data_IF_193846482251
#
_entry.id   IF_193846482251
#
_cell.length_a   1.000
_cell.length_b   1.000
_cell.length_c   1.000
_cell.angle_alpha   90.00
_cell.angle_beta   90.00
_cell.angle_gamma   90.00
#
_symmetry.space_group_name_H-M   'P 1'
#
loop_
_entity.id
_entity.type
_entity.pdbx_description
1 polymer ?
#
# COMPACT_ATOMS: atom_id res chain seq x y z
N UNK A 1 -13.25 3.19 -26.38
CA UNK A 1 -13.63 4.02 -26.17
C UNK A 1 -12.91 5.57 -26.86
N UNK A 2 -14.24 6.27 -26.77
CA UNK A 2 -14.64 7.65 -27.21
C UNK A 2 -13.21 8.54 -26.85
N UNK A 3 -12.44 8.98 -26.93
CA UNK A 3 -11.85 10.19 -26.48
C UNK A 3 -12.33 11.36 -26.17
N UNK A 4 -12.52 11.20 -24.49
CA UNK A 4 -12.86 12.42 -23.19
C UNK A 4 -11.63 13.14 -23.47
N UNK A 5 -12.37 14.82 -24.36
CA UNK A 5 -12.08 15.70 -24.71
C UNK A 5 -12.16 16.81 -23.43
N UNK A 6 -13.53 17.03 -22.80
CA UNK A 6 -13.95 17.79 -22.32
C UNK A 6 -14.82 16.99 -20.74
N UNK A 7 -15.59 17.80 -19.78
CA UNK A 7 -15.97 17.03 -19.11
C UNK A 7 -17.24 16.85 -19.27
N UNK A 8 -18.28 17.37 -19.97
CA UNK A 8 -18.71 17.13 -20.83
C UNK A 8 -19.12 16.18 -21.81
N UNK A 9 -17.87 15.47 -21.89
CA UNK A 9 -18.38 14.18 -22.92
C UNK A 9 -18.15 13.36 -21.56
N UNK A 10 -18.52 13.47 -20.16
CA UNK A 10 -18.36 12.21 -19.56
C UNK A 10 -19.92 11.74 -19.01
N UNK A 11 -20.31 10.50 -18.77
CA UNK A 11 -21.10 10.23 -18.91
C UNK A 11 -22.04 10.94 -17.20
N UNK A 12 -20.79 10.24 -16.42
CA UNK A 12 -20.96 11.38 -15.28
C UNK A 12 -21.59 12.39 -14.62
N UNK A 13 -21.04 13.34 -15.72
CA UNK A 13 -21.36 14.53 -15.50
C UNK A 13 -22.87 14.84 -16.65
N UNK A 14 -22.89 13.55 -17.48
CA UNK A 14 -23.93 14.11 -18.23
C UNK A 14 -25.21 13.78 -17.43
N UNK A 15 -25.24 12.63 -16.23
CA UNK A 15 -26.37 12.20 -15.76
C UNK A 15 -26.37 13.13 -14.46
N UNK A 16 -25.13 13.36 -13.91
CA UNK A 16 -25.47 14.74 -12.85
C UNK A 16 -26.13 15.80 -13.23
N UNK A 17 -25.68 16.35 -14.66
CA UNK A 17 -26.57 17.41 -14.63
C UNK A 17 -28.13 17.76 -15.70
N UNK A 18 -27.96 16.59 -15.89
CA UNK A 18 -29.82 15.65 -15.84
C UNK A 18 -30.30 15.45 -14.52
N UNK A 19 -29.69 15.10 -13.51
CA UNK A 19 -30.12 15.23 -12.10
C UNK A 19 -30.52 16.84 -11.49
N UNK A 20 -29.89 17.62 -11.84
CA UNK A 20 -29.86 19.32 -11.56
C UNK A 20 -31.40 19.83 -12.29
N UNK A 21 -31.06 19.59 -13.25
CA UNK A 21 -32.10 20.61 -14.09
C UNK A 21 -33.70 19.61 -13.66
N UNK A 22 -33.57 18.29 -13.81
CA UNK A 22 -34.68 17.84 -12.73
C UNK A 22 -34.98 18.09 -11.71
N UNK A 23 -34.29 18.41 -10.66
CA UNK A 23 -34.15 18.70 -9.36
C UNK A 23 -34.77 20.66 -9.30
N UNK A 24 -34.02 21.13 -10.17
CA UNK A 24 -34.51 22.55 -10.39
C UNK A 24 -35.85 22.65 -10.77
N UNK A 25 -36.17 22.08 -11.56
CA UNK A 25 -37.31 22.56 -11.73
C UNK A 25 -38.63 22.13 -10.87
N UNK A 26 -38.47 20.86 -10.04
CA UNK A 26 -39.37 20.91 -8.38
C UNK A 26 -39.11 21.73 -7.58
N UNK A 27 -37.39 22.44 -7.27
CA UNK A 27 -37.11 23.71 -6.32
C UNK A 27 -37.98 24.96 -7.20
N UNK A 28 -38.36 25.40 -8.54
CA UNK A 28 -39.05 25.98 -8.61
C UNK A 28 -40.60 25.80 -8.88
N UNK A 29 -41.41 24.85 -8.20
CA UNK A 29 -42.64 24.46 -8.26
C UNK A 29 -43.25 23.88 -6.83
N UNK A 30 -44.30 23.84 -6.67
CA UNK A 30 -45.23 23.26 -6.01
C UNK A 30 -44.64 23.78 -4.37
N UNK A 31 -44.98 22.99 -3.10
CA UNK A 31 -44.60 23.88 -2.08
C UNK A 31 -43.42 23.68 -1.34
N UNK A 32 -42.51 23.13 -2.20
CA UNK A 32 -40.83 23.46 -1.65
C UNK A 32 -40.88 24.51 -1.99
N UNK A 33 -41.20 25.14 -3.40
CA UNK A 33 -41.29 26.43 -3.47
C UNK A 33 -41.03 27.86 -2.31
N UNK A 34 -42.06 27.16 -1.25
CA UNK A 34 -41.89 28.13 0.07
C UNK A 34 -41.25 27.98 1.30
N UNK A 35 -40.36 26.12 1.20
CA UNK A 35 -39.27 25.97 2.18
C UNK A 35 -38.57 26.31 1.82
N UNK A 36 -37.82 27.57 2.15
CA UNK A 36 -36.40 28.40 2.01
C UNK A 36 -35.05 27.36 1.77
N UNK A 37 -35.14 26.94 3.22
CA UNK A 37 -34.16 26.12 3.98
C UNK A 37 -33.67 25.37 3.27
N UNK A 38 -34.84 24.38 3.04
CA UNK A 38 -34.96 22.54 2.57
C UNK A 38 -34.64 22.90 0.88
N UNK A 39 -35.01 24.10 0.14
CA UNK A 39 -34.69 24.41 -1.06
C UNK A 39 -32.92 24.96 -1.53
N UNK A 40 -32.54 25.63 -0.73
CA UNK A 40 -31.36 26.09 -0.78
C UNK A 40 -30.72 25.13 -0.26
N UNK A 41 -30.55 23.81 0.84
CA UNK A 41 -29.56 22.57 0.75
C UNK A 41 -29.87 21.81 0.04
N UNK A 42 -30.69 21.55 -1.22
CA UNK A 42 -30.81 20.85 -1.99
C UNK A 42 -30.32 21.19 -3.10
N UNK A 43 -30.65 22.41 -3.37
CA UNK A 43 -29.91 23.24 -4.89
C UNK A 43 -28.44 23.47 -4.73
N UNK A 44 -27.80 23.52 -3.40
CA UNK A 44 -26.62 23.78 -3.38
C UNK A 44 -25.91 21.84 -3.65
N UNK A 45 -26.16 21.20 -3.13
CA UNK A 45 -26.17 19.69 -3.08
C UNK A 45 -26.36 19.24 -4.48
N UNK A 46 -27.07 19.26 -5.04
CA UNK A 46 -27.27 18.98 -6.53
C UNK A 46 -26.78 19.24 -7.14
N UNK A 47 -26.23 20.87 -7.46
CA UNK A 47 -25.19 21.56 -8.24
C UNK A 47 -23.83 21.39 -8.22
N UNK A 48 -23.35 20.79 -6.83
CA UNK A 48 -22.28 20.45 -6.08
C UNK A 48 -21.57 19.51 -7.35
N UNK A 49 -22.55 18.29 -7.00
CA UNK A 49 -21.98 16.92 -8.00
C UNK A 49 -21.58 17.51 -9.49
N UNK A 50 -22.24 17.97 -10.66
CA UNK A 50 -21.49 18.36 -11.45
C UNK A 50 -20.55 19.03 -11.44
N UNK A 51 -20.37 20.31 -10.47
CA UNK A 51 -19.48 21.50 -10.17
C UNK A 51 -18.04 20.62 -9.69
N UNK A 52 -18.18 19.57 -8.84
CA UNK A 52 -16.88 19.00 -8.29
C UNK A 52 -16.27 17.77 -9.54
N UNK A 53 -17.36 17.08 -10.59
CA UNK A 53 -17.33 16.32 -11.41
C UNK A 53 -16.29 17.17 -12.57
N UNK A 54 -16.89 18.21 -12.93
CA UNK A 54 -15.57 19.68 -14.23
C UNK A 54 -14.88 19.82 -13.15
N UNK A 55 -14.77 20.07 -12.44
CA UNK A 55 -13.61 20.70 -11.44
C UNK A 55 -12.14 19.76 -10.95
N UNK A 56 -12.67 18.78 -10.63
CA UNK A 56 -11.68 17.70 -10.67
C UNK A 56 -11.26 16.97 -11.84
N UNK A 57 -11.89 17.12 -13.01
CA UNK A 57 -11.68 16.92 -14.38
C UNK A 57 -10.87 17.82 -14.76
N UNK A 58 -10.82 19.41 -14.79
CA UNK A 58 -9.70 20.42 -14.92
C UNK A 58 -8.24 20.16 -14.40
N UNK A 59 -8.37 19.74 -13.45
CA UNK A 59 -7.01 19.08 -12.63
C UNK A 59 -5.97 18.40 -13.49
N UNK A 60 -6.80 17.63 -14.47
CA UNK A 60 -5.98 16.92 -15.28
C UNK A 60 -4.67 16.09 -14.50
N UNK A 61 -5.04 15.43 -13.26
CA UNK A 61 -4.34 14.41 -12.65
C UNK A 61 -5.19 13.18 -12.13
N UNK A 62 -5.48 11.89 -12.55
CA UNK A 62 -6.20 11.34 -11.73
C UNK A 62 -6.43 11.17 -10.43
N UNK A 63 -5.51 11.16 -9.41
CA UNK A 63 -5.38 11.23 -8.13
C UNK A 63 -6.51 12.14 -7.45
N UNK A 64 -6.01 13.70 -8.27
CA UNK A 64 -7.06 14.40 -7.87
C UNK A 64 -8.71 13.96 -8.47
N UNK A 65 -8.65 13.83 -9.66
CA UNK A 65 -10.01 13.76 -10.01
C UNK A 65 -10.92 12.63 -9.32
N UNK A 66 -10.35 11.53 -8.67
CA UNK A 66 -10.98 10.44 -7.86
C UNK A 66 -11.38 11.36 -7.10
N UNK A 67 -10.59 12.17 -5.98
CA UNK A 67 -10.55 13.17 -5.24
C UNK A 67 -12.00 13.72 -4.83
N UNK A 68 -12.05 14.05 -6.12
CA UNK A 68 -13.42 15.18 -6.57
C UNK A 68 -14.71 14.33 -6.83
N UNK A 69 -14.55 12.99 -7.43
CA UNK A 69 -15.29 12.71 -7.80
C UNK A 69 -16.14 11.87 -6.32
N UNK A 70 -15.42 11.75 -5.70
CA UNK A 70 -15.65 11.03 -4.39
C UNK A 70 -16.33 12.19 -3.19
N UNK A 71 -15.81 12.90 -3.46
CA UNK A 71 -17.12 14.35 -3.09
C UNK A 71 -18.42 14.33 -3.79
N UNK A 72 -18.21 14.42 -5.32
CA UNK A 72 -19.54 14.45 -6.01
C UNK A 72 -20.62 13.46 -5.53
N UNK A 73 -20.51 12.14 -5.29
CA UNK A 73 -20.87 10.95 -5.13
C UNK A 73 -21.45 11.13 -3.38
N UNK A 74 -20.93 12.18 -2.63
CA UNK A 74 -21.03 12.22 -1.06
C UNK A 74 -22.55 13.05 -0.99
N UNK A 75 -22.13 14.02 -2.02
CA UNK A 75 -23.43 15.49 -2.49
C UNK A 75 -24.25 14.58 -3.23
N UNK A 76 -24.28 13.30 -3.77
CA UNK A 76 -25.93 12.71 -4.44
C UNK A 76 -26.05 11.97 -3.55
N UNK A 77 -25.23 11.61 -2.46
CA UNK A 77 -25.99 10.68 -1.23
C UNK A 77 -26.72 11.93 -0.03
N UNK A 78 -26.34 13.07 -0.16
CA UNK A 78 -26.93 14.29 0.50
C UNK A 78 -28.06 14.80 0.46
N UNK A 79 -28.42 14.60 -1.33
CA UNK A 79 -29.31 14.94 -2.15
C UNK A 79 -30.25 13.53 -2.39
N UNK A 80 -29.67 12.64 -2.34
CA UNK A 80 -30.81 11.55 -1.91
C UNK A 80 -31.54 11.95 -0.10
N UNK A 81 -31.05 11.87 0.81
CA UNK A 81 -31.22 12.20 1.91
C UNK A 81 -32.84 13.52 1.72
N UNK A 82 -32.37 14.18 1.27
CA UNK A 82 -33.09 15.71 1.25
C UNK A 82 -34.37 14.97 0.07
N UNK A 83 -34.62 14.15 -0.51
CA UNK A 83 -35.56 14.23 -1.78
C UNK A 83 -36.36 13.06 -1.15
N UNK A 84 -35.67 12.59 0.59
CA UNK A 84 -36.71 11.69 1.44
C UNK A 84 -37.42 12.52 2.12
N UNK A 85 -36.72 13.82 2.72
CA UNK A 85 -37.50 14.40 3.36
C UNK A 85 -38.36 15.00 2.32
N UNK A 86 -38.23 15.55 0.96
CA UNK A 86 -39.27 15.93 0.54
C UNK A 86 -40.18 14.89 0.27
N UNK A 87 -40.27 14.11 0.44
CA UNK A 87 -41.50 13.16 0.54
C UNK A 87 -41.97 13.02 1.98
N UNK A 88 -41.16 13.38 3.10
CA UNK A 88 -41.68 13.04 4.48
C UNK A 88 -42.65 14.11 4.34
N UNK A 89 -42.19 15.36 4.05
CA UNK A 89 -43.19 17.15 4.28
C UNK A 89 -44.11 16.86 3.22
N UNK A 90 -44.69 16.25 2.00
CA UNK A 90 -45.73 15.70 1.05
C UNK A 90 -45.19 17.20 0.35
N UNK A 91 -44.11 17.34 0.24
CA UNK A 91 -43.38 18.32 -0.93
C UNK A 91 -43.15 17.64 -2.48
N UNK A 92 -43.02 16.36 -2.41
CA UNK A 92 -42.86 15.30 -3.50
C UNK A 92 -44.01 14.30 -3.52
N UNK A 93 -44.57 14.24 -4.99
CA UNK A 93 -45.65 12.86 -4.80
C UNK A 93 -44.16 11.75 -5.02
N UNK A 94 -45.28 10.33 -4.74
CA UNK A 94 -44.31 9.19 -4.58
C UNK A 94 -44.01 8.90 -5.70
N UNK A 95 -44.45 9.51 -7.01
CA UNK A 95 -44.16 9.37 -8.41
C UNK A 95 -43.09 9.98 -8.78
N UNK A 96 -42.78 11.31 -8.22
CA UNK A 96 -41.94 12.35 -8.27
C UNK A 96 -40.65 12.14 -7.68
N UNK A 97 -40.62 11.45 -6.20
CA UNK A 97 -39.86 10.91 -5.86
C UNK A 97 -38.81 9.70 -6.03
N UNK A 98 -40.17 8.92 -6.54
CA UNK A 98 -39.17 7.43 -7.19
C UNK A 98 -38.42 7.64 -8.27
N UNK A 99 -38.88 8.95 -9.29
CA UNK A 99 -38.04 9.21 -10.49
C UNK A 99 -37.06 9.34 -10.10
N UNK A 100 -36.88 10.57 -9.41
CA UNK A 100 -35.84 11.50 -8.70
C UNK A 100 -35.08 10.56 -7.90
N UNK A 101 -35.18 9.94 -7.05
CA UNK A 101 -34.19 8.59 -6.72
C UNK A 101 -33.47 7.57 -7.06
N UNK A 102 -34.27 7.08 -8.48
CA UNK A 102 -33.94 6.30 -9.63
C UNK A 102 -32.67 6.93 -10.04
N UNK A 103 -32.71 8.20 -10.36
CA UNK A 103 -32.23 8.85 -11.13
C UNK A 103 -30.62 9.45 -10.42
N UNK A 104 -31.00 9.67 -9.00
CA UNK A 104 -29.69 9.84 -7.57
C UNK A 104 -28.87 8.58 -7.45
N UNK A 105 -29.69 7.17 -7.26
CA UNK A 105 -28.84 6.47 -7.44
C UNK A 105 -28.26 5.95 -8.61
N UNK A 106 -28.60 5.96 -9.99
CA UNK A 106 -28.27 5.71 -11.36
C UNK A 106 -26.49 6.41 -11.18
N UNK A 107 -26.72 7.85 -11.11
CA UNK A 107 -25.86 9.01 -10.89
C UNK A 107 -24.98 8.53 -10.03
N UNK A 108 -25.17 8.52 -8.60
CA UNK A 108 -24.07 8.13 -7.74
C UNK A 108 -23.61 6.54 -8.19
N UNK A 109 -23.99 5.51 -8.68
CA UNK A 109 -23.92 4.61 -9.10
C UNK A 109 -22.33 4.45 -10.15
N UNK A 110 -22.61 4.95 -10.91
CA UNK A 110 -21.95 5.43 -12.16
C UNK A 110 -21.00 6.45 -11.88
N UNK A 111 -21.33 7.54 -10.91
CA UNK A 111 -20.05 8.01 -10.36
C UNK A 111 -18.74 6.65 -9.76
N UNK A 112 -19.41 6.19 -8.78
CA UNK A 112 -18.87 4.83 -7.88
C UNK A 112 -17.89 4.14 -8.93
N UNK A 113 -18.75 3.43 -10.03
CA UNK A 113 -17.60 2.69 -11.21
C UNK A 113 -16.95 3.44 -12.01
N UNK A 114 -17.32 4.83 -12.07
CA UNK A 114 -15.90 5.23 -12.63
C UNK A 114 -14.86 5.63 -11.90
N UNK A 115 -15.24 5.91 -10.47
CA UNK A 115 -13.81 6.01 -9.65
C UNK A 115 -12.99 4.30 -9.22
N UNK A 116 -13.83 3.35 -9.30
CA UNK A 116 -13.36 2.12 -9.89
C UNK A 116 -12.43 1.62 -10.88
N UNK A 117 -12.97 2.79 -11.94
CA UNK A 117 -12.15 2.35 -13.55
C UNK A 117 -10.95 3.26 -13.29
N UNK A 118 -10.94 4.40 -12.18
CA UNK A 118 -10.01 5.35 -12.52
C UNK A 118 -8.89 4.38 -11.83
N UNK A 119 -9.19 3.84 -10.61
CA UNK A 119 -8.22 3.40 -9.70
C UNK A 119 -7.48 2.20 -9.95
N UNK A 120 -8.28 1.35 -11.40
CA UNK A 120 -7.48 0.24 -11.59
C UNK A 120 -6.65 1.08 -13.01
N UNK A 121 -7.18 2.28 -13.42
CA UNK A 121 -5.89 2.84 -14.43
C UNK A 121 -4.66 3.25 -14.24
N UNK A 122 -3.74 2.63 -15.32
CA UNK A 122 -2.18 3.26 -14.86
C UNK A 122 -1.78 4.58 -15.49
N UNK A 123 -3.27 5.30 -16.28
CA UNK A 123 -2.74 6.88 -16.65
C UNK A 123 -3.02 7.58 -15.73
N UNK A 124 -1.77 8.39 -15.39
CA UNK A 124 -1.63 9.22 -14.39
C UNK A 124 -2.41 10.80 -14.90
N UNK A 125 -2.72 11.34 -16.13
CA UNK A 125 -3.65 12.31 -16.15
C UNK A 125 -2.68 13.48 -17.51
N UNK A 126 -3.01 13.80 -17.80
CA UNK A 126 -2.96 14.94 -19.33
C UNK A 126 -1.86 16.25 -17.72
N UNK A 127 -1.74 16.18 -16.76
CA UNK A 127 -1.14 17.34 -16.08
C UNK A 127 0.22 16.66 -15.68
N UNK A 128 0.57 15.37 -16.02
CA UNK A 128 1.94 14.97 -15.89
C UNK A 128 2.34 14.09 -17.24
N UNK A 129 1.39 14.64 -18.35
CA UNK A 129 2.52 14.38 -19.36
C UNK A 129 3.38 15.07 -19.47
N UNK A 130 4.72 14.14 -20.44
CA UNK A 130 5.93 15.12 -20.67
C UNK A 130 6.65 15.44 -19.46
N UNK A 131 6.38 15.29 -17.59
CA UNK A 131 7.49 15.06 -17.13
C UNK A 131 8.20 13.70 -17.05
N UNK A 132 9.66 13.75 -17.25
CA UNK A 132 10.58 13.03 -16.93
C UNK A 132 10.60 12.48 -15.69
N UNK A 133 9.73 11.80 -15.01
CA UNK A 133 9.54 10.58 -14.21
C UNK A 133 10.97 10.18 -13.44
N UNK A 134 11.64 11.12 -12.79
CA UNK A 134 12.50 10.28 -12.13
C UNK A 134 12.08 9.76 -10.63
N UNK A 135 10.74 9.20 -10.72
CA UNK A 135 10.11 8.72 -9.57
C UNK A 135 9.42 7.43 -10.25
N UNK A 136 10.15 6.27 -10.19
CA UNK A 136 9.51 4.17 -9.71
C UNK A 136 8.00 4.55 -10.12
N UNK A 137 7.78 3.84 -10.66
CA UNK A 137 6.02 3.76 -10.80
C UNK A 137 5.75 3.18 -9.65
N UNK A 138 4.56 4.00 -9.37
CA UNK A 138 3.49 4.10 -8.08
C UNK A 138 2.31 2.99 -8.81
N UNK A 139 3.09 1.09 -8.56
CA UNK A 139 2.45 -0.21 -9.26
C UNK A 139 1.22 0.24 -8.03
N UNK A 140 0.02 0.67 -7.92
CA UNK A 140 -1.02 0.18 -7.39
C UNK A 140 -1.38 -0.92 -7.89
N UNK A 141 -0.72 -1.68 -7.19
CA UNK A 141 -1.68 -3.28 -7.19
C UNK A 141 -1.41 -3.37 -5.61
N UNK A 142 -2.57 -3.45 -5.18
CA UNK A 142 -2.55 -4.65 -3.62
C UNK A 142 -1.39 -5.27 -3.71
N UNK A 143 -0.28 -4.73 -3.00
CA UNK A 143 0.90 -5.48 -2.68
C UNK A 143 0.19 -6.57 -1.54
N UNK A 144 0.35 -8.07 -2.31
CA UNK A 144 -0.31 -9.22 -1.41
C UNK A 144 0.99 -9.39 -0.60
N UNK A 145 0.84 -9.18 0.56
CA UNK A 145 2.07 -9.28 1.64
C UNK A 145 2.36 -10.99 1.32
N UNK A 146 3.50 -10.77 0.44
CA UNK A 146 4.07 -12.06 0.12
C UNK A 146 5.32 -12.87 1.37
N UNK A 147 5.03 -13.53 2.08
CA UNK A 147 5.48 -14.43 3.15
C UNK A 147 6.56 -15.63 2.29
N UNK A 148 8.09 -15.59 2.30
CA UNK A 148 8.86 -16.31 1.51
C UNK A 148 9.50 -17.35 2.31
N UNK A 149 9.29 -18.45 2.01
CA UNK A 149 10.08 -19.49 2.64
C UNK A 149 11.38 -20.32 1.76
N UNK A 150 11.89 -20.59 1.91
CA UNK A 150 12.95 -21.72 0.78
C UNK A 150 13.66 -22.55 1.88
N UNK A 151 14.14 -23.80 1.18
CA UNK A 151 14.80 -24.61 1.45
C UNK A 151 16.44 -24.70 1.64
N UNK A 152 16.65 -23.58 1.14
CA UNK A 152 18.48 -22.99 0.83
C UNK A 152 18.93 -22.38 2.34
N UNK A 153 17.60 -21.76 3.37
CA UNK A 153 18.46 -21.06 4.68
C UNK A 153 17.80 -22.42 5.36
N UNK A 154 18.27 -22.27 6.46
CA UNK A 154 17.98 -22.67 7.85
C UNK A 154 16.31 -22.37 8.30
N UNK A 155 15.72 -23.56 8.42
CA UNK A 155 14.31 -23.51 8.66
C UNK A 155 13.57 -22.75 10.06
N UNK A 156 12.93 -21.63 10.10
CA UNK A 156 12.79 -21.01 10.91
C UNK A 156 12.68 -21.95 12.22
N UNK A 157 12.63 -21.20 13.50
CA UNK A 157 12.23 -21.70 14.87
C UNK A 157 11.33 -22.13 15.45
N UNK A 158 10.04 -21.04 14.81
CA UNK A 158 8.93 -20.33 15.12
C UNK A 158 8.16 -20.42 14.19
N UNK A 159 6.86 -19.82 14.09
CA UNK A 159 5.92 -19.71 13.27
C UNK A 159 6.01 -18.48 12.94
N UNK A 160 7.38 -18.05 12.07
CA UNK A 160 7.53 -16.74 11.22
C UNK A 160 8.06 -17.34 9.78
N UNK A 161 7.98 -16.15 8.85
CA UNK A 161 8.74 -16.66 7.61
C UNK A 161 10.28 -16.22 7.34
N UNK A 162 10.93 -17.15 6.61
CA UNK A 162 12.21 -16.36 6.53
C UNK A 162 12.22 -14.85 5.90
N UNK A 163 11.39 -14.34 5.53
CA UNK A 163 11.62 -13.16 4.75
C UNK A 163 9.75 -13.07 4.54
N UNK A 164 9.30 -11.45 4.83
CA UNK A 164 8.24 -10.68 4.17
C UNK A 164 8.75 -9.61 3.43
N UNK A 165 7.83 -9.69 2.11
CA UNK A 165 7.72 -8.23 1.69
C UNK A 165 6.46 -7.31 1.63
N UNK A 166 6.71 -6.09 1.84
CA UNK A 166 5.90 -4.98 1.94
C UNK A 166 6.46 -3.93 0.82
N UNK A 167 5.70 -3.30 0.07
CA UNK A 167 6.23 -2.42 -0.75
C UNK A 167 7.42 -2.90 -1.55
N UNK A 168 8.40 -2.29 -1.62
CA UNK A 168 9.46 -2.69 -2.34
C UNK A 168 10.57 -2.94 -1.44
N UNK A 169 10.05 -3.11 -0.07
CA UNK A 169 11.07 -3.34 0.90
C UNK A 169 11.03 -4.92 1.00
N UNK A 170 11.74 -5.80 1.56
CA UNK A 170 11.80 -7.18 2.12
C UNK A 170 12.61 -7.33 3.25
N UNK A 171 11.94 -7.91 4.30
CA UNK A 171 12.11 -7.73 5.86
C UNK A 171 12.38 -9.22 6.04
N UNK A 172 13.85 -9.64 6.18
CA UNK A 172 14.26 -10.95 6.63
C UNK A 172 13.57 -10.89 8.37
N UNK A 173 13.71 -12.36 8.61
CA UNK A 173 14.12 -12.39 9.71
C UNK A 173 15.37 -12.41 10.21
N UNK A 174 15.27 -13.52 11.94
CA UNK A 174 16.61 -13.31 12.64
C UNK A 174 17.74 -14.43 11.39
N UNK A 175 18.21 -14.32 11.10
CA UNK A 175 19.09 -14.89 9.94
C UNK A 175 20.89 -15.46 10.95
N UNK A 176 20.54 -16.70 11.31
CA UNK A 176 21.97 -17.16 12.17
C UNK A 176 22.77 -17.93 11.61
N UNK A 177 23.52 -18.62 11.77
CA UNK A 177 24.90 -19.11 11.50
C UNK A 177 24.63 -21.23 11.30
N UNK A 178 23.38 -21.43 11.72
CA UNK A 178 22.96 -23.23 11.32
C UNK A 178 22.68 -23.18 9.86
N UNK A 179 23.32 -24.68 9.18
CA UNK A 179 23.10 -24.73 7.91
C UNK A 179 21.39 -25.49 7.74
N UNK A 180 20.97 -25.07 6.52
CA UNK A 180 19.96 -25.38 5.70
C UNK A 180 19.61 -26.71 5.82
N UNK A 181 20.44 -27.91 5.76
CA UNK A 181 20.22 -29.26 5.62
C UNK A 181 20.35 -29.83 6.73
N UNK A 182 21.05 -29.71 7.74
CA UNK A 182 21.14 -30.86 8.75
C UNK A 182 21.45 -29.74 10.09
N UNK A 183 21.27 -29.04 9.98
CA UNK A 183 21.32 -27.71 11.35
C UNK A 183 22.43 -27.61 12.28
N UNK A 184 23.23 -28.32 11.51
CA UNK A 184 24.49 -27.87 11.79
C UNK A 184 25.02 -26.64 12.05
N UNK A 185 25.94 -26.13 13.04
CA UNK A 185 26.65 -25.01 13.37
C UNK A 185 28.38 -24.81 12.74
N UNK A 186 28.77 -24.08 11.37
CA UNK A 186 30.27 -24.78 11.50
C UNK A 186 31.55 -24.06 12.35
N UNK A 187 31.89 -24.89 13.05
CA UNK A 187 33.27 -24.80 13.59
C UNK A 187 32.56 -24.74 15.18
N UNK A 188 31.07 -25.29 15.63
CA UNK A 188 30.84 -25.13 17.02
C UNK A 188 30.94 -26.63 17.45
N UNK A 189 31.56 -26.63 18.55
CA UNK A 189 31.70 -27.80 19.40
C UNK A 189 31.06 -28.37 20.28
N UNK A 190 29.68 -28.68 21.25
CA UNK A 190 29.30 -28.92 22.54
C UNK A 190 29.70 -30.15 23.25
N UNK A 191 30.28 -30.15 24.23
CA UNK A 191 29.92 -31.25 25.20
C UNK A 191 29.09 -31.59 25.34
N UNK A 192 29.08 -33.41 26.68
CA UNK A 192 27.50 -33.98 26.49
C UNK A 192 26.19 -33.43 27.37
N UNK A 193 26.85 -31.98 27.81
CA UNK A 193 25.49 -30.91 28.55
C UNK A 193 25.25 -29.78 27.59
N UNK A 194 25.60 -29.90 26.14
CA UNK A 194 25.28 -29.17 25.21
C UNK A 194 25.88 -27.69 25.62
N UNK A 195 26.64 -27.68 26.53
CA UNK A 195 27.29 -26.27 26.58
C UNK A 195 28.42 -26.34 25.40
N UNK A 196 28.76 -25.15 25.40
CA UNK A 196 30.36 -24.72 24.25
C UNK A 196 31.31 -24.70 24.70
N UNK A 197 32.01 -26.11 24.17
CA UNK A 197 33.94 -26.21 23.85
C UNK A 197 34.74 -24.82 23.28
N UNK A 198 33.96 -24.98 22.19
CA UNK A 198 34.56 -24.32 21.06
C UNK A 198 33.59 -23.44 19.72
N UNK A 199 33.48 -22.90 19.09
CA UNK A 199 32.63 -22.32 18.49
C UNK A 199 34.09 -21.26 17.87
N UNK A 200 33.51 -20.99 16.37
CA UNK A 200 34.22 -20.47 15.18
C UNK A 200 33.19 -19.20 14.48
N UNK A 201 33.36 -18.60 15.24
CA UNK A 201 33.09 -16.68 14.21
C UNK A 201 33.08 -16.41 13.34
N UNK A 202 34.68 -16.77 12.44
CA UNK A 202 34.25 -16.59 10.92
C UNK A 202 34.05 -17.86 10.00
N UNK A 203 33.64 -19.12 10.62
CA UNK A 203 33.02 -20.34 9.98
C UNK A 203 31.41 -19.77 10.17
N UNK A 204 31.01 -19.13 10.96
CA UNK A 204 29.75 -19.21 11.49
C UNK A 204 29.35 -17.91 10.74
N UNK A 205 30.22 -16.31 10.51
CA UNK A 205 30.01 -15.37 9.50
C UNK A 205 29.60 -15.74 8.29
N UNK A 206 30.49 -16.59 7.55
CA UNK A 206 30.26 -17.01 6.40
C UNK A 206 29.35 -17.99 5.89
N UNK A 207 28.39 -18.74 7.35
CA UNK A 207 27.71 -19.43 7.03
C UNK A 207 26.33 -18.63 7.30
N UNK A 208 26.20 -17.26 8.04
CA UNK A 208 25.05 -16.56 8.42
C UNK A 208 24.93 -15.81 6.96
N UNK A 209 25.79 -15.52 6.37
CA UNK A 209 26.12 -14.83 5.76
C UNK A 209 25.24 -15.16 4.18
N UNK A 210 25.98 -16.88 3.79
CA UNK A 210 25.50 -17.69 2.84
C UNK A 210 23.48 -17.65 2.95
N UNK A 211 23.15 -17.94 4.45
CA UNK A 211 21.97 -17.81 4.64
C UNK A 211 21.07 -16.70 4.48
N UNK A 212 21.71 -15.63 4.39
CA UNK A 212 21.45 -14.20 4.18
C UNK A 212 20.70 -14.27 2.50
N UNK A 213 22.18 -14.58 2.23
CA UNK A 213 22.01 -14.18 0.71
C UNK A 213 21.05 -15.23 -0.06
N UNK A 214 20.48 -16.88 0.64
CA UNK A 214 19.74 -17.33 -0.05
C UNK A 214 18.35 -17.07 0.20
N UNK A 215 18.27 -16.10 0.92
CA UNK A 215 16.77 -15.47 1.24
C UNK A 215 16.66 -14.15 0.56
N UNK A 216 17.76 -14.18 0.35
CA UNK A 216 17.37 -12.62 -0.90
C UNK A 216 17.04 -13.34 -2.35
N UNK A 217 17.95 -14.08 -2.38
CA UNK A 217 17.90 -14.48 -3.88
C UNK A 217 15.93 -15.35 -3.73
N UNK A 218 15.68 -15.84 -3.02
CA UNK A 218 14.49 -16.73 -2.92
C UNK A 218 13.25 -15.49 -3.02
N UNK A 219 13.91 -14.21 -2.21
CA UNK A 219 12.56 -13.32 -2.53
C UNK A 219 13.12 -12.19 -3.55
N UNK A 220 13.60 -12.92 -4.79
CA UNK A 220 13.66 -12.11 -5.79
C UNK A 220 14.90 -10.52 -5.60
N UNK A 221 15.28 -10.78 -4.65
CA UNK A 221 16.25 -9.58 -4.44
C UNK A 221 17.96 -9.81 -4.22
N UNK A 222 19.07 -9.23 -3.86
CA UNK A 222 20.60 -9.51 -4.15
C UNK A 222 20.94 -8.62 -3.06
N UNK A 223 22.26 -9.20 -2.88
CA UNK A 223 23.27 -8.63 -1.42
C UNK A 223 23.32 -7.42 -1.63
N UNK A 224 23.43 -6.78 -2.90
CA UNK A 224 23.55 -5.35 -3.06
C UNK A 224 22.25 -3.93 -2.94
N UNK A 225 21.47 -5.22 -2.44
CA UNK A 225 20.05 -4.44 -2.47
C UNK A 225 19.59 -4.17 -0.83
N UNK A 226 20.51 -4.93 0.28
CA UNK A 226 20.53 -4.63 1.69
C UNK A 226 20.55 -3.23 1.79
N UNK A 227 19.73 -2.44 2.57
CA UNK A 227 19.81 -0.98 3.07
C UNK A 227 20.20 -1.25 4.62
N UNK A 228 19.50 -2.29 5.40
CA UNK A 228 19.77 -2.06 6.53
C UNK A 228 19.96 -3.39 7.23
N UNK A 229 21.24 -3.54 8.33
CA UNK A 229 21.10 -4.97 9.28
C UNK A 229 21.84 -4.31 10.51
N UNK A 230 21.00 -4.61 11.14
CA UNK A 230 21.46 -5.48 12.45
C UNK A 230 22.43 -6.63 12.73
N UNK A 231 22.94 -6.82 13.51
CA UNK A 231 24.00 -7.34 13.97
C UNK A 231 23.95 -7.61 15.25
N UNK A 232 23.78 -8.65 15.69
CA UNK A 232 23.87 -9.24 17.13
C UNK A 232 24.75 -10.43 17.26
N UNK A 233 25.90 -10.30 18.44
CA UNK A 233 26.92 -10.84 18.34
C UNK A 233 26.89 -11.44 20.11
N UNK A 234 27.19 -12.93 20.62
CA UNK A 234 27.18 -13.24 21.96
C UNK A 234 28.38 -13.06 22.55
N UNK A 235 29.32 -12.60 21.91
CA UNK A 235 30.75 -12.09 22.29
C UNK A 235 31.44 -11.03 21.63
N UNK A 236 30.99 -9.77 21.47
CA UNK A 236 31.75 -8.55 21.43
C UNK A 236 33.12 -8.22 21.40
N UNK A 237 33.69 -8.29 22.84
CA UNK A 237 34.71 -8.32 23.27
C UNK A 237 36.01 -8.88 22.22
N UNK A 238 35.55 -10.56 22.03
CA UNK A 238 36.32 -11.41 21.41
C UNK A 238 36.15 -11.57 19.93
N UNK A 239 35.30 -11.16 19.02
CA UNK A 239 34.77 -11.47 17.95
C UNK A 239 34.42 -10.22 17.21
N UNK A 240 34.31 -8.96 17.81
CA UNK A 240 33.85 -7.79 16.85
C UNK A 240 35.23 -7.36 16.29
N UNK A 241 36.33 -7.80 16.43
CA UNK A 241 37.46 -7.59 15.55
C UNK A 241 37.18 -8.12 14.07
N UNK A 242 37.46 -9.41 14.09
CA UNK A 242 37.56 -10.42 13.03
C UNK A 242 36.19 -10.48 12.43
N UNK A 243 34.68 -10.71 13.00
CA UNK A 243 33.08 -10.14 12.17
C UNK A 243 33.51 -8.84 11.49
N UNK A 244 33.83 -7.73 12.07
CA UNK A 244 34.01 -6.43 11.70
C UNK A 244 34.82 -6.40 10.20
N UNK A 245 35.97 -7.45 10.31
CA UNK A 245 37.16 -7.45 8.87
C UNK A 245 35.94 -8.27 7.51
N UNK A 246 35.73 -9.46 8.00
CA UNK A 246 34.92 -10.05 7.30
C UNK A 246 33.30 -9.74 5.93
N UNK A 247 32.80 -7.92 7.48
CA UNK A 247 31.62 -8.13 7.42
C UNK A 247 32.23 -6.94 5.71
N UNK A 248 33.24 -6.28 6.24
CA UNK A 248 33.64 -5.02 5.59
C UNK A 248 33.88 -5.72 4.07
N UNK A 249 34.70 -7.14 4.21
CA UNK A 249 34.87 -7.98 2.85
C UNK A 249 33.72 -8.29 2.03
N UNK A 250 32.65 -8.55 2.95
CA UNK A 250 30.81 -9.03 2.25
C UNK A 250 29.82 -7.36 1.49
N UNK A 251 30.37 -6.24 2.82
CA UNK A 251 29.41 -5.28 2.49
C UNK A 251 30.22 -3.97 1.76
N UNK A 252 31.47 -4.57 1.50
CA UNK A 252 32.35 -3.42 0.76
C UNK A 252 31.36 -2.17 -0.25
N UNK A 253 30.79 -3.09 -1.28
CA UNK A 253 29.69 -2.09 -1.77
C UNK A 253 28.12 -1.72 -1.93
N UNK A 254 28.25 -2.81 -0.80
CA UNK A 254 26.25 -2.21 -0.18
C UNK A 254 26.20 -1.04 0.33
N UNK A 255 27.10 -0.48 1.21
CA UNK A 255 26.98 0.49 1.93
C UNK A 255 25.61 0.50 2.83
N UNK A 256 24.97 -0.48 3.53
CA UNK A 256 24.06 -0.36 4.22
C UNK A 256 24.11 0.44 5.73
N UNK A 257 22.94 0.56 5.60
CA UNK A 257 22.97 1.25 7.38
C UNK A 257 23.46 -0.13 8.55
N UNK A 258 24.39 0.23 9.40
CA UNK A 258 24.89 -1.18 10.38
C UNK A 258 24.52 -0.60 11.80
N UNK A 259 23.45 -1.50 12.70
CA UNK A 259 23.83 -1.36 14.42
C UNK A 259 24.50 -2.45 14.21
N UNK A 260 25.46 -2.88 15.41
CA UNK A 260 25.49 -4.17 16.06
C UNK A 260 26.21 -4.21 17.64
N UNK A 261 25.50 -4.96 17.99
CA UNK A 261 25.39 -4.72 19.76
C UNK A 261 25.48 -6.14 20.46
N UNK A 262 25.70 -6.31 21.46
CA UNK A 262 25.93 -7.51 21.78
C UNK A 262 24.90 -7.96 22.36
N UNK A 263 24.39 -9.20 22.76
CA UNK A 263 23.33 -10.15 23.27
C UNK A 263 23.79 -10.82 24.09
N UNK A 264 23.01 -11.56 25.21
CA UNK A 264 23.54 -12.61 26.41
C UNK A 264 23.21 -13.81 25.19
N UNK A 265 22.12 -14.24 24.84
CA UNK A 265 22.16 -15.66 23.83
C UNK A 265 21.12 -15.11 22.92
N UNK A 266 21.49 -16.26 21.97
CA UNK A 266 20.84 -16.26 20.52
C UNK A 266 19.86 -17.74 20.42
N UNK A 267 18.57 -17.78 19.85
CA UNK A 267 17.68 -19.29 20.44
C UNK A 267 18.63 -20.10 20.11
N UNK A 268 19.44 -20.59 19.23
CA UNK A 268 20.50 -21.43 19.53
C UNK A 268 22.13 -21.24 19.87
N UNK A 269 23.11 -22.04 19.93
CA UNK A 269 24.06 -21.58 20.00
C UNK A 269 24.90 -21.37 19.55
N UNK A 270 24.39 -20.39 18.34
CA UNK A 270 25.37 -19.62 17.34
C UNK A 270 25.69 -18.22 17.91
N UNK A 271 26.89 -18.05 17.60
CA UNK A 271 27.58 -16.71 17.85
C UNK A 271 27.12 -14.96 17.47
N UNK A 272 26.29 -15.23 16.23
CA UNK A 272 26.24 -14.01 15.52
C UNK A 272 24.42 -14.47 14.41
N UNK A 273 23.95 -13.38 15.01
CA UNK A 273 22.48 -13.66 13.96
C UNK A 273 22.30 -12.13 13.51
N UNK A 274 21.70 -12.11 11.93
CA UNK A 274 21.76 -10.98 11.23
C UNK A 274 19.94 -10.73 11.34
N UNK A 275 19.94 -9.48 11.04
CA UNK A 275 17.77 -9.02 10.89
C UNK A 275 18.45 -8.13 9.72
N UNK A 276 17.66 -8.26 8.80
CA UNK A 276 18.02 -7.86 7.18
C UNK A 276 17.05 -6.87 6.94
N UNK A 277 17.06 -5.64 6.18
CA UNK A 277 15.56 -5.33 5.62
C UNK A 277 16.89 -4.91 4.56
N UNK A 278 16.09 -5.25 3.15
CA UNK A 278 16.19 -4.80 1.70
C UNK A 278 15.45 -4.49 0.62
N UNK A 279 15.82 -3.38 -0.55
CA UNK A 279 15.07 -3.87 -1.49
C UNK A 279 14.83 -5.12 -2.48
N UNK A 280 13.32 -4.67 -3.21
CA UNK A 280 13.22 -5.71 -4.22
C UNK A 280 13.18 -4.76 -5.35
N UNK A 281 13.17 -5.01 -6.56
CA UNK A 281 13.16 -4.15 -8.22
C UNK A 281 11.39 -4.09 -8.04
#
# INVERSE_FOLDING_TARGET
>A
MATVKKFTDLEVWQLANELEQKIYFQLSSGTLSKDYSLKDQINRSVGSIPDNIAEGFGRGGRLEFIQFLSIARASASEVQSQIIRCLNRNHFSKEIFEELNELVDKTGNKIGAFIKYLNESEKTGPKFQGRVSTNVKRVTKNKKQETIHTNEAAKPLGAYPHAKKVGNLLFLSGIGSRNAKDNSIPGLQLDADGKIIKYDIEAECHQCFANVKAVLEASGSHWNNIVDVTVFLTNMKKDFALYNKIYGDYFKDVQACRTTVEVKSLPTPIAIELKVIATTD
#
